data_IF_667572534066
#
_entry.id   IF_667572534066
#
_cell.length_a   1.000
_cell.length_b   1.000
_cell.length_c   1.000
_cell.angle_alpha   90.00
_cell.angle_beta   90.00
_cell.angle_gamma   90.00
#
_symmetry.space_group_name_H-M   'P 1'
#
loop_
_entity.id
_entity.type
_entity.pdbx_description
1 polymer ?
#
# COMPACT_ATOMS: atom_id res chain seq x y z
N UNK A 1 -12.10 -2.75 -18.98
CA UNK A 1 -11.38 -2.41 -17.68
C UNK A 1 -11.92 -3.63 -17.14
N UNK A 2 -11.09 -4.47 -16.14
CA UNK A 2 -11.71 -5.40 -14.62
C UNK A 2 -11.92 -4.23 -13.44
N UNK A 3 -13.30 -3.92 -13.62
CA UNK A 3 -13.60 -3.47 -12.04
C UNK A 3 -14.43 -3.90 -11.23
N UNK A 4 -15.10 -5.71 -11.37
CA UNK A 4 -16.17 -5.97 -10.31
C UNK A 4 -15.03 -6.87 -9.58
N UNK A 5 -15.07 -6.77 -8.81
CA UNK A 5 -13.59 -8.04 -7.44
C UNK A 5 -14.04 -9.49 -8.06
N UNK A 6 -15.54 -9.72 -8.73
CA UNK A 6 -15.42 -11.01 -9.13
C UNK A 6 -14.32 -11.68 -10.47
N UNK A 7 -14.80 -10.25 -11.43
CA UNK A 7 -13.66 -10.30 -12.64
C UNK A 7 -11.99 -10.19 -11.88
N UNK A 8 -12.16 -9.68 -11.01
CA UNK A 8 -10.61 -9.15 -10.53
C UNK A 8 -10.22 -10.48 -10.17
N UNK A 9 -10.94 -10.93 -9.33
CA UNK A 9 -10.64 -12.61 -8.38
C UNK A 9 -10.23 -13.51 -9.07
N UNK A 10 -11.13 -13.61 -10.72
CA UNK A 10 -10.98 -14.41 -11.53
C UNK A 10 -9.65 -13.96 -12.48
N UNK A 11 -9.33 -13.13 -12.76
CA UNK A 11 -8.22 -12.83 -13.13
C UNK A 11 -7.14 -12.91 -12.58
N UNK A 12 -6.86 -12.23 -11.58
CA UNK A 12 -5.91 -12.43 -10.37
C UNK A 12 -5.34 -13.80 -9.36
N UNK A 13 -6.56 -14.43 -9.29
CA UNK A 13 -6.85 -16.05 -8.40
C UNK A 13 -7.54 -17.09 -9.05
N UNK A 14 -8.13 -17.01 -9.57
CA UNK A 14 -9.04 -18.14 -9.98
C UNK A 14 -8.23 -18.76 -11.00
N UNK A 15 -8.39 -18.24 -12.04
CA UNK A 15 -8.10 -18.42 -13.20
C UNK A 15 -6.24 -17.68 -13.94
N UNK A 16 -5.56 -17.50 -13.03
CA UNK A 16 -4.61 -16.56 -12.85
C UNK A 16 -3.17 -16.74 -14.18
N UNK A 17 -3.62 -18.52 -14.21
CA UNK A 17 -2.39 -19.05 -15.22
C UNK A 17 -2.96 -18.94 -16.86
N UNK A 18 -4.63 -18.32 -17.42
CA UNK A 18 -4.77 -17.85 -18.64
C UNK A 18 -4.59 -16.66 -18.53
N UNK A 19 -4.13 -15.65 -17.61
CA UNK A 19 -3.95 -14.33 -17.48
C UNK A 19 -2.26 -13.73 -17.26
N UNK A 20 -1.63 -12.81 -18.84
CA UNK A 20 -0.11 -12.76 -18.95
C UNK A 20 -0.50 -11.17 -18.40
N UNK A 21 0.37 -10.56 -17.88
CA UNK A 21 0.39 -9.73 -17.62
C UNK A 21 1.32 -8.91 -18.48
N UNK A 22 0.96 -8.02 -19.43
CA UNK A 22 1.54 -7.58 -20.44
C UNK A 22 2.14 -5.73 -19.98
N UNK A 23 3.20 -5.34 -20.79
CA UNK A 23 3.49 -3.96 -20.31
C UNK A 23 3.63 -3.43 -21.83
N UNK A 24 3.88 -2.18 -21.76
CA UNK A 24 4.40 -1.88 -22.89
C UNK A 24 5.53 -1.32 -23.19
N UNK A 25 6.59 -1.58 -24.13
CA UNK A 25 7.52 -1.13 -24.87
C UNK A 25 7.86 0.04 -23.88
N UNK A 26 7.55 1.13 -23.68
CA UNK A 26 8.23 2.64 -23.36
C UNK A 26 8.60 1.74 -21.81
N UNK A 27 7.56 1.70 -21.23
CA UNK A 27 8.33 0.87 -19.76
C UNK A 27 9.27 -0.16 -19.40
N UNK A 28 9.36 -1.45 -20.70
CA UNK A 28 10.16 -2.63 -20.32
C UNK A 28 11.71 -1.50 -20.89
N UNK A 29 11.34 -0.39 -21.77
CA UNK A 29 12.97 0.42 -22.04
C UNK A 29 13.15 0.88 -21.14
N UNK A 30 12.21 1.65 -20.01
CA UNK A 30 12.81 2.32 -19.08
C UNK A 30 12.93 1.59 -17.58
N UNK A 31 12.69 0.36 -17.03
CA UNK A 31 12.89 0.09 -16.04
C UNK A 31 13.96 -1.20 -16.86
N UNK A 32 13.81 -2.04 -17.42
CA UNK A 32 14.97 -2.92 -18.03
C UNK A 32 14.01 -3.63 -18.48
N UNK A 33 14.69 -4.51 -18.96
CA UNK A 33 14.27 -6.35 -19.69
C UNK A 33 14.45 -7.51 -18.78
N UNK A 34 15.41 -7.34 -17.63
CA UNK A 34 15.03 -8.39 -16.42
C UNK A 34 14.17 -7.97 -15.31
N UNK A 35 13.55 -6.81 -15.79
CA UNK A 35 12.89 -6.60 -13.97
C UNK A 35 11.96 -7.38 -13.90
N UNK A 36 11.70 -7.95 -12.45
CA UNK A 36 10.33 -8.84 -11.77
C UNK A 36 9.20 -8.57 -12.88
N UNK A 37 8.92 -7.81 -13.31
CA UNK A 37 7.16 -7.57 -13.81
C UNK A 37 7.12 -8.13 -14.83
N UNK A 38 8.13 -8.42 -15.78
CA UNK A 38 8.35 -8.63 -17.43
C UNK A 38 8.06 -10.12 -17.11
N UNK A 39 8.79 -10.67 -16.18
CA UNK A 39 9.16 -12.18 -16.37
C UNK A 39 7.92 -13.37 -15.44
N UNK A 40 8.02 -14.45 -15.58
CA UNK A 40 6.58 -14.68 -15.11
C UNK A 40 7.54 -16.70 -14.79
N UNK A 41 6.53 -17.50 -14.24
CA UNK A 41 7.17 -18.81 -13.84
C UNK A 41 8.19 -19.14 -12.27
N UNK A 42 9.50 -19.71 -13.24
CA UNK A 42 10.60 -20.24 -12.20
C UNK A 42 11.48 -18.71 -12.10
N UNK A 43 11.34 -17.98 -13.14
CA UNK A 43 12.34 -16.73 -13.54
C UNK A 43 11.58 -15.91 -12.07
N UNK A 44 10.60 -15.60 -11.81
CA UNK A 44 9.53 -14.67 -11.50
C UNK A 44 9.68 -15.20 -10.12
N UNK A 45 9.72 -16.55 -9.73
CA UNK A 45 9.47 -17.18 -8.30
C UNK A 45 11.11 -17.18 -7.35
N UNK A 46 11.84 -17.37 -8.42
CA UNK A 46 13.33 -17.61 -8.46
C UNK A 46 13.83 -15.94 -7.45
N UNK A 47 13.58 -14.82 -8.67
CA UNK A 47 13.82 -13.28 -7.89
C UNK A 47 12.91 -13.18 -7.06
N UNK A 48 11.02 -13.99 -7.05
CA UNK A 48 10.27 -12.99 -5.68
C UNK A 48 11.49 -13.74 -4.55
N UNK A 49 11.70 -14.60 -4.40
CA UNK A 49 12.10 -15.64 -3.25
C UNK A 49 13.51 -15.01 -2.89
N UNK A 50 14.32 -14.52 -3.83
CA UNK A 50 15.90 -13.37 -3.47
C UNK A 50 15.77 -12.95 -2.85
N UNK A 51 15.00 -11.74 -3.16
CA UNK A 51 14.39 -10.54 -3.17
C UNK A 51 13.41 -9.83 -1.39
N UNK A 52 12.50 -11.12 -1.09
CA UNK A 52 11.44 -10.83 -0.40
C UNK A 52 11.81 -11.01 0.90
N UNK A 53 13.17 -11.72 1.37
CA UNK A 53 13.68 -11.47 2.60
C UNK A 53 14.27 -10.30 3.15
N UNK A 54 14.89 -9.45 2.10
CA UNK A 54 15.16 -8.28 2.40
C UNK A 54 14.28 -7.49 2.84
N UNK A 55 12.91 -7.68 2.50
CA UNK A 55 11.73 -6.52 2.85
C UNK A 55 10.98 -7.35 4.15
N UNK A 56 11.62 -8.17 4.56
CA UNK A 56 11.22 -9.01 6.25
C UNK A 56 10.96 -7.63 6.86
N UNK A 57 9.95 -7.82 8.02
CA UNK A 57 9.71 -7.18 8.89
C UNK A 57 10.87 -6.68 10.07
N UNK A 58 11.67 -7.99 10.30
CA UNK A 58 13.19 -7.45 11.15
C UNK A 58 14.14 -6.92 10.13
N UNK A 59 14.15 -7.31 9.35
CA UNK A 59 15.34 -6.41 8.57
C UNK A 59 15.07 -5.29 8.31
N UNK A 60 13.79 -4.85 7.60
CA UNK A 60 13.36 -3.26 7.86
C UNK A 60 13.26 -2.71 9.08
N UNK A 61 12.93 -3.07 10.14
CA UNK A 61 13.80 -2.39 11.68
C UNK A 61 15.15 -2.08 11.50
N UNK A 62 15.97 -3.15 11.69
CA UNK A 62 17.09 -3.09 11.65
C UNK A 62 17.89 -2.37 11.28
N UNK A 63 17.20 -2.08 9.67
CA UNK A 63 17.43 -0.73 8.62
C UNK A 63 17.05 0.88 9.29
N UNK A 64 16.04 0.71 10.17
CA UNK A 64 15.70 2.24 10.72
C UNK A 64 16.65 3.26 11.21
N UNK A 65 17.27 2.83 11.99
CA UNK A 65 18.39 3.65 12.77
C UNK A 65 19.68 4.28 11.50
N UNK A 66 19.73 3.73 10.39
CA UNK A 66 20.92 3.72 9.09
C UNK A 66 19.87 4.81 8.61
N UNK A 67 18.48 4.78 8.19
CA UNK A 67 17.38 5.16 7.69
C UNK A 67 17.49 6.62 7.83
N UNK A 68 17.32 6.65 9.49
CA UNK A 68 17.26 7.71 9.98
C UNK A 68 18.37 8.50 9.41
N UNK A 69 19.81 8.04 10.30
CA UNK A 69 20.91 8.70 10.06
C UNK A 69 21.19 8.83 8.89
N UNK A 70 20.83 8.64 7.84
CA UNK A 70 20.85 8.91 6.83
C UNK A 70 20.47 10.51 6.21
N UNK A 71 18.81 10.16 6.40
CA UNK A 71 17.36 11.41 6.27
C UNK A 71 18.07 12.21 7.26
N UNK A 72 18.71 12.39 8.14
CA UNK A 72 18.75 13.53 8.98
C UNK A 72 20.27 14.32 8.28
N UNK A 73 21.00 13.72 8.27
CA UNK A 73 22.30 13.86 7.16
C UNK A 73 21.57 14.42 5.93
N UNK A 74 20.72 14.18 5.15
CA UNK A 74 20.36 14.73 4.04
C UNK A 74 19.70 15.57 4.44
N UNK A 75 18.41 16.06 4.97
CA UNK A 75 18.32 17.46 5.51
C UNK A 75 19.29 18.72 6.00
N UNK A 76 20.27 18.19 7.20
CA UNK A 76 21.10 19.24 6.79
C UNK A 76 22.12 19.63 6.06
N UNK A 77 21.88 19.01 4.46
CA UNK A 77 22.88 19.48 3.59
C UNK A 77 21.28 19.98 3.11
N UNK A 78 20.01 20.17 2.87
CA UNK A 78 18.95 20.72 1.90
C UNK A 78 19.11 22.38 2.36
N UNK A 79 18.92 23.29 1.29
CA UNK A 79 17.83 24.19 1.36
C UNK A 79 16.57 23.95 1.43
N UNK A 80 16.27 25.28 2.12
CA UNK A 80 14.66 24.91 3.11
C UNK A 80 13.35 24.56 1.84
N UNK A 81 14.17 25.56 0.61
CA UNK A 81 13.13 25.45 -0.88
C UNK A 81 13.52 23.63 -1.06
N UNK A 82 14.45 22.79 -1.39
CA UNK A 82 14.67 22.23 -1.17
C UNK A 82 14.04 21.22 -0.55
N UNK A 83 13.49 21.09 1.10
CA UNK A 83 12.87 20.54 2.27
C UNK A 83 11.38 20.73 1.09
N UNK A 84 10.95 22.00 1.28
CA UNK A 84 9.58 22.31 0.75
C UNK A 84 9.15 21.48 -0.51
N UNK A 85 10.02 21.68 -1.13
CA UNK A 85 9.71 20.76 -2.61
C UNK A 85 9.40 19.09 -2.51
N UNK A 86 10.62 18.67 -1.80
CA UNK A 86 10.52 16.97 -1.39
C UNK A 86 9.15 16.49 -0.48
N UNK A 87 9.01 17.47 0.08
CA UNK A 87 7.69 17.28 1.37
C UNK A 87 6.39 17.54 0.06
N UNK A 88 6.39 18.27 -0.48
CA UNK A 88 5.58 19.00 -1.50
C UNK A 88 5.32 17.84 -2.45
N UNK A 89 6.57 17.00 -2.78
CA UNK A 89 6.61 15.63 -3.51
C UNK A 89 5.83 14.28 -2.55
N UNK A 90 6.24 14.21 -1.63
CA UNK A 90 6.06 13.13 -0.73
C UNK A 90 4.63 13.15 -0.57
N UNK A 91 3.61 14.15 -0.50
CA UNK A 91 2.38 14.45 -0.10
C UNK A 91 1.88 14.31 -1.52
N UNK A 92 2.20 14.54 -2.69
CA UNK A 92 1.58 14.08 -4.01
C UNK A 92 1.31 12.72 -3.99
N UNK A 93 2.90 12.54 -4.12
CA UNK A 93 2.87 10.76 -4.03
C UNK A 93 2.13 10.08 -3.15
N UNK A 94 2.17 10.43 -1.48
CA UNK A 94 1.19 9.61 -0.92
C UNK A 94 -0.50 9.50 -0.99
N UNK A 95 -0.84 10.82 -2.07
CA UNK A 95 -2.30 11.33 -2.55
C UNK A 95 -2.82 10.29 -3.11
N UNK A 96 -2.40 9.57 -4.42
CA UNK A 96 -2.98 9.17 -5.26
C UNK A 96 -3.39 7.66 -4.43
N UNK A 97 -2.47 7.38 -3.51
CA UNK A 97 -2.30 6.01 -3.15
C UNK A 97 -3.28 5.87 -1.54
N UNK A 98 -3.41 7.13 -1.12
CA UNK A 98 -3.76 7.17 0.27
C UNK A 98 -5.07 7.68 0.29
N UNK A 99 -4.56 9.16 -0.16
CA UNK A 99 -6.03 9.59 -0.08
C UNK A 99 -7.63 9.44 -0.49
N UNK A 100 -7.45 8.50 -1.65
CA UNK A 100 -8.16 7.88 -2.24
C UNK A 100 -8.92 6.65 -1.01
N UNK A 101 -7.88 5.74 -0.90
CA UNK A 101 -8.35 4.85 0.22
C UNK A 101 -9.50 5.16 1.57
N UNK A 102 -8.19 6.75 2.12
CA UNK A 102 -8.77 7.36 3.35
C UNK A 102 -10.56 7.78 2.86
N UNK A 103 -10.39 8.74 1.52
CA UNK A 103 -12.00 8.72 1.45
C UNK A 103 -12.99 7.90 1.38
N UNK A 104 -12.77 6.69 0.58
CA UNK A 104 -13.66 5.75 0.70
C UNK A 104 -14.00 4.86 2.09
N UNK A 105 -12.82 4.82 2.88
CA UNK A 105 -12.95 4.45 4.68
C UNK A 105 -14.18 5.38 4.80
N UNK A 106 -13.45 6.71 4.80
CA UNK A 106 -14.81 7.30 5.25
C UNK A 106 -16.19 7.40 4.87
N UNK A 107 -16.01 7.50 3.75
CA UNK A 107 -17.56 7.05 2.96
C UNK A 107 -18.48 6.08 3.65
N UNK A 108 -17.25 4.81 3.38
CA UNK A 108 -17.74 3.35 4.05
C UNK A 108 -18.37 3.34 5.48
N UNK A 109 -17.51 3.94 6.51
CA UNK A 109 -18.11 3.57 7.94
C UNK A 109 -18.93 4.94 8.09
N UNK A 110 -18.77 6.08 7.31
CA UNK A 110 -20.05 6.83 7.40
C UNK A 110 -21.29 6.44 7.03
N UNK A 111 -21.78 5.70 5.79
CA UNK A 111 -23.19 4.98 5.36
C UNK A 111 -22.85 3.90 5.87
N UNK A 112 -22.52 3.50 6.83
CA UNK A 112 -22.65 2.24 7.97
C UNK A 112 -22.61 3.16 9.42
N UNK A 113 -23.87 3.32 10.05
CA UNK A 113 -24.08 4.31 11.46
C UNK A 113 -23.95 3.11 12.35
N UNK A 114 -23.95 1.51 11.94
CA UNK A 114 -23.71 0.77 13.43
C UNK A 114 -22.07 0.69 13.22
N UNK A 115 -21.45 0.30 12.17
CA UNK A 115 -19.72 0.22 12.25
C UNK A 115 -19.07 1.36 12.56
N UNK A 116 -19.74 2.48 12.23
CA UNK A 116 -19.29 4.00 13.00
C UNK A 116 -19.20 3.90 14.34
N UNK A 117 -20.20 3.84 14.87
CA UNK A 117 -20.47 3.78 16.23
C UNK A 117 -19.63 1.96 16.84
N UNK A 118 -19.46 1.50 16.41
CA UNK A 118 -18.24 0.09 16.82
C UNK A 118 -16.65 0.57 16.45
N UNK A 119 -16.68 1.75 15.60
CA UNK A 119 -15.23 2.18 15.43
C UNK A 119 -14.85 2.97 16.42
N UNK A 120 -15.80 4.01 16.67
CA UNK A 120 -15.33 5.12 17.79
C UNK A 120 -15.50 4.42 18.76
N UNK A 121 -16.09 3.46 19.73
CA UNK A 121 -16.42 2.77 20.74
C UNK A 121 -14.79 2.34 20.62
N UNK A 122 -14.59 1.17 19.44
CA UNK A 122 -12.70 1.15 19.77
C UNK A 122 -11.63 1.83 19.76
N UNK A 123 -11.76 2.68 19.18
CA UNK A 123 -10.65 4.16 19.11
C UNK A 123 -11.25 4.92 20.65
N UNK A 124 -11.74 5.34 21.16
CA UNK A 124 -12.36 5.42 22.23
C UNK A 124 -11.73 5.00 23.97
N UNK A 125 -12.29 3.87 23.65
CA UNK A 125 -11.25 2.72 24.48
C UNK A 125 -9.58 2.85 24.18
N UNK A 126 -9.14 3.44 23.24
CA UNK A 126 -7.89 3.15 23.14
C UNK A 126 -7.52 4.78 23.78
N UNK A 127 -7.88 6.19 23.32
CA UNK A 127 -7.72 6.93 23.71
C UNK A 127 -7.97 7.21 25.12
N UNK A 128 -8.79 6.65 25.93
CA UNK A 128 -8.50 6.33 27.19
C UNK A 128 -7.55 5.54 28.22
N UNK A 129 -7.21 4.63 27.41
CA UNK A 129 -5.91 3.95 27.81
C UNK A 129 -4.72 4.54 27.74
N UNK A 130 -4.77 5.61 26.68
CA UNK A 130 -3.04 6.69 26.49
C UNK A 130 -3.87 7.78 27.36
N UNK A 131 -4.49 7.70 28.31
CA UNK A 131 -4.59 9.17 29.05
C UNK A 131 -5.27 10.09 28.40
N UNK A 132 -5.82 9.92 27.75
CA UNK A 132 -6.55 10.98 26.76
C UNK A 132 -5.55 11.64 25.98
N UNK A 133 -4.71 10.59 25.40
CA UNK A 133 -3.82 11.17 24.16
C UNK A 133 -2.43 11.38 24.61
N UNK A 134 -2.27 12.00 25.93
CA UNK A 134 -0.90 12.26 26.11
C UNK A 134 0.17 10.55 26.12
N UNK A 135 -0.22 9.69 25.83
CA UNK A 135 0.40 8.70 25.43
C UNK A 135 0.22 8.62 23.86
N UNK A 136 1.38 8.80 22.82
CA UNK A 136 1.23 8.33 21.74
C UNK A 136 0.55 6.66 21.49
N UNK A 137 0.28 6.41 20.32
CA UNK A 137 -0.70 4.74 19.58
C UNK A 137 0.98 3.79 19.89
N UNK A 138 0.84 3.02 20.75
CA UNK A 138 1.89 2.22 20.95
C UNK A 138 1.58 0.29 19.26
N UNK A 139 2.55 0.07 19.17
CA UNK A 139 2.13 -1.24 18.24
C UNK A 139 1.30 -2.12 18.00
N UNK A 140 1.46 -1.90 19.30
CA UNK A 140 0.70 -3.79 20.05
C UNK A 140 -1.31 -2.79 20.11
N UNK A 141 -1.32 -1.67 20.46
CA UNK A 141 -2.56 -1.05 20.21
C UNK A 141 -2.76 -1.20 18.85
N UNK A 142 -2.33 -0.69 18.03
CA UNK A 142 -2.27 -0.89 16.24
C UNK A 142 -2.18 -2.26 16.26
N UNK A 143 -2.24 -2.88 16.53
CA UNK A 143 -2.50 -4.64 16.37
C UNK A 143 -3.87 -5.09 16.92
N UNK A 144 -4.52 -4.12 17.55
CA UNK A 144 -5.41 -5.22 18.74
C UNK A 144 -6.84 -4.17 18.57
N UNK A 145 -6.63 -3.64 16.91
CA UNK A 145 -7.55 -2.91 16.22
C UNK A 145 -8.87 -4.09 15.34
N UNK A 146 -9.30 -4.77 15.76
CA UNK A 146 -9.95 -5.75 15.09
C UNK A 146 -10.98 -5.24 14.34
N UNK A 147 -11.87 -4.22 14.44
CA UNK A 147 -12.91 -3.77 13.69
C UNK A 147 -12.18 -2.60 12.90
N UNK A 148 -11.36 -1.59 13.02
CA UNK A 148 -10.29 -0.95 12.32
C UNK A 148 -9.55 -1.69 11.04
N UNK A 149 -9.38 -3.29 11.39
CA UNK A 149 -8.65 -3.95 10.54
C UNK A 149 -9.56 -4.79 9.55
N UNK A 150 -10.90 -5.04 9.89
CA UNK A 150 -11.66 -5.69 9.71
C UNK A 150 -12.47 -4.80 8.40
N UNK A 151 -11.99 -3.32 8.79
CA UNK A 151 -12.77 -2.33 7.87
C UNK A 151 -11.83 -2.25 6.94
N UNK A 152 -10.06 -2.16 6.97
CA UNK A 152 -9.03 -2.13 6.30
C UNK A 152 -8.89 -3.26 5.76
N UNK A 153 -9.26 -4.77 5.78
CA UNK A 153 -8.85 -5.60 5.06
C UNK A 153 -10.85 -5.84 4.57
N UNK A 154 -11.40 -5.82 5.10
CA UNK A 154 -13.16 -6.37 4.20
C UNK A 154 -12.93 -5.38 2.93
N UNK A 155 -12.48 -4.59 2.39
CA UNK A 155 -12.48 -3.65 1.65
C UNK A 155 -11.31 -3.51 0.52
N UNK A 156 -10.29 -3.96 1.05
CA UNK A 156 -9.19 -3.83 -0.14
C UNK A 156 -9.25 -4.78 -1.03
N UNK A 157 -10.68 -5.63 -0.93
CA UNK A 157 -10.80 -6.57 -1.98
C UNK A 157 -11.72 -6.19 -2.89
N UNK A 158 -12.46 -5.37 -2.21
CA UNK A 158 -13.44 -4.59 -3.19
C UNK A 158 -12.77 -3.36 -3.98
N UNK A 159 -12.44 -2.03 -3.53
CA UNK A 159 -11.28 -1.66 -4.05
C UNK A 159 -10.09 -1.51 -4.71
N UNK A 160 -10.23 -2.66 -5.80
CA UNK A 160 -9.04 -2.45 -6.66
C UNK A 160 -9.03 -0.98 -7.32
N UNK A 161 -8.13 -0.34 -7.08
CA UNK A 161 -7.82 1.26 -7.63
C UNK A 161 -6.77 1.45 -6.87
N UNK A 162 -5.37 1.47 -7.13
CA UNK A 162 -4.47 1.90 -7.74
C UNK A 162 -4.85 2.49 -8.98
N UNK A 163 -5.38 4.03 -8.75
CA UNK A 163 -6.04 4.09 -9.99
C UNK A 163 -5.26 3.36 -11.33
N UNK A 164 -6.11 2.65 -11.87
CA UNK A 164 -6.04 1.85 -13.37
C UNK A 164 -4.25 1.12 -13.07
N UNK A 165 -4.46 0.07 -13.65
CA UNK A 165 -3.46 -0.65 -14.23
C UNK A 165 -3.28 0.27 -15.39
N UNK A 166 -2.54 1.50 -15.44
CA UNK A 166 -2.51 2.31 -16.74
C UNK A 166 -2.70 1.43 -18.49
N UNK A 167 -3.54 2.07 -19.22
CA UNK A 167 -4.17 1.63 -20.34
C UNK A 167 -2.91 0.75 -21.19
N UNK A 168 -1.82 1.05 -21.25
CA UNK A 168 -0.73 0.21 -21.25
C UNK A 168 -0.25 -1.43 -21.05
N UNK A 169 -1.23 -1.91 -19.74
CA UNK A 169 -1.11 -3.41 -19.26
C UNK A 169 -2.37 -3.82 -20.09
N UNK A 170 -1.95 -4.50 -21.20
CA UNK A 170 -3.09 -5.25 -22.01
C UNK A 170 -3.13 -6.73 -21.09
N UNK A 171 -4.39 -6.90 -20.86
CA UNK A 171 -4.21 -8.23 -20.33
C UNK A 171 -4.89 -9.56 -21.24
N UNK A 172 -3.98 -9.91 -22.23
CA UNK A 172 -4.10 -10.69 -23.40
C UNK A 172 -4.68 -12.07 -23.04
N UNK A 173 -6.13 -12.76 -23.36
CA UNK A 173 -6.10 -14.12 -23.27
C UNK A 173 -5.02 -15.17 -24.41
N UNK A 174 -4.14 -15.83 -23.43
CA UNK A 174 -3.31 -16.66 -24.57
C UNK A 174 -3.85 -18.07 -24.53
#
# INVERSE_FOLDING_TARGET
MLSSPEAIRYVLVTQAHLFKPTYPKSKEKLIGPPALFFHHGDYHTKMRKLFQPSFSQNVIRNLIPQIEAIATSALDSFSDDQIADNVIGVLFAAQDTTASLLTWILKYIHDDSKLLQAVKEEQKAIFDANVGGERGLTRAQTRNMPLTDRVRSGRVQEWGSVQSIPDTVAWTAG
#
